data_IF_990920340806
#
_entry.id   IF_990920340806
#
_cell.length_a   1.000
_cell.length_b   1.000
_cell.length_c   1.000
_cell.angle_alpha   90.00
_cell.angle_beta   90.00
_cell.angle_gamma   90.00
#
_symmetry.space_group_name_H-M   'P 1'
#
loop_
_entity.id
_entity.type
_entity.pdbx_description
1 polymer ?
#
# COMPACT_ATOMS: atom_id res chain seq x y z
N UNK A 1 1.52 -17.22 16.32
CA UNK A 1 0.48 -16.92 15.41
C UNK A 1 -0.64 -16.72 15.47
N UNK A 2 -1.28 -16.62 16.87
CA UNK A 2 -2.51 -15.96 17.17
C UNK A 2 -2.40 -14.24 17.14
N UNK A 3 -1.64 -13.62 17.36
CA UNK A 3 -1.39 -12.11 17.30
C UNK A 3 -1.47 -11.54 15.94
N UNK A 4 -0.23 -12.48 15.36
CA UNK A 4 -0.09 -12.07 13.61
C UNK A 4 -1.50 -11.98 12.77
N UNK A 5 -2.45 -12.95 13.31
CA UNK A 5 -4.26 -13.05 12.65
C UNK A 5 -4.75 -12.21 13.39
N UNK A 6 -4.70 -11.76 14.34
CA UNK A 6 -5.09 -10.74 15.00
C UNK A 6 -5.11 -9.24 14.18
N UNK A 7 -4.34 -9.12 13.92
CA UNK A 7 -3.37 -7.71 13.75
C UNK A 7 -4.15 -7.49 12.16
N UNK A 8 -4.01 -9.01 11.59
CA UNK A 8 -4.20 -8.53 9.87
C UNK A 8 -5.66 -8.73 10.03
N UNK A 9 -6.60 -9.25 10.74
CA UNK A 9 -8.27 -8.85 10.76
C UNK A 9 -8.51 -7.31 11.09
N UNK A 10 -7.38 -6.64 11.96
CA UNK A 10 -7.51 -5.64 12.35
C UNK A 10 -7.36 -4.39 10.89
N UNK A 11 -6.44 -4.35 10.45
CA UNK A 11 -5.83 -4.14 9.09
C UNK A 11 -6.96 -4.32 7.75
N UNK A 12 -7.59 -5.55 8.04
CA UNK A 12 -8.54 -5.57 7.10
C UNK A 12 -9.76 -5.15 7.40
N UNK A 13 -10.15 -4.63 8.35
CA UNK A 13 -11.12 -3.85 9.21
C UNK A 13 -10.67 -2.23 9.00
N UNK A 14 -9.43 -1.49 9.02
CA UNK A 14 -9.06 -0.23 8.57
C UNK A 14 -8.93 0.05 7.36
N UNK A 15 -9.29 -0.93 6.23
CA UNK A 15 -9.66 -0.77 4.94
C UNK A 15 -8.63 -0.41 4.11
N UNK A 16 -7.06 -0.77 5.07
CA UNK A 16 -5.88 -0.53 4.33
C UNK A 16 -5.99 -0.85 2.36
N UNK A 17 -4.90 -0.14 2.16
CA UNK A 17 -4.33 -0.19 0.88
C UNK A 17 -3.80 -1.45 0.53
N UNK A 18 -3.98 -2.82 0.17
CA UNK A 18 -3.20 -3.76 -0.07
C UNK A 18 -2.57 -4.14 -1.55
N UNK A 19 -1.74 -3.07 -1.83
CA UNK A 19 -0.90 -3.36 -3.08
C UNK A 19 0.20 -4.25 -2.88
N UNK A 20 0.43 -5.42 -4.31
CA UNK A 20 1.85 -6.92 -3.95
C UNK A 20 2.58 -6.37 -5.01
N UNK A 21 3.56 -6.02 -4.75
CA UNK A 21 4.72 -6.06 -5.91
C UNK A 21 5.79 -6.86 -5.51
N UNK A 22 6.74 -6.96 -6.27
CA UNK A 22 7.70 -7.70 -6.27
C UNK A 22 8.32 -6.55 -5.98
N UNK A 23 9.68 -6.62 -5.14
CA UNK A 23 10.93 -6.27 -4.76
C UNK A 23 11.98 -6.83 -4.95
N UNK A 24 13.24 -6.00 -6.04
CA UNK A 24 14.30 -6.77 -6.35
C UNK A 24 15.32 -7.01 -5.56
N UNK A 25 15.65 -7.68 -5.00
CA UNK A 25 16.99 -7.92 -4.23
C UNK A 25 18.10 -8.18 -5.29
N UNK A 26 18.87 -7.32 -5.18
CA UNK A 26 20.05 -6.79 -5.99
C UNK A 26 21.53 -7.63 -4.73
N UNK A 27 22.22 -8.44 -5.59
CA UNK A 27 23.18 -8.80 -4.78
C UNK A 27 24.41 -7.89 -5.84
N UNK A 28 26.12 -7.95 -5.02
CA UNK A 28 26.99 -7.62 -5.47
C UNK A 28 28.03 -8.31 -5.15
N UNK A 29 29.10 -8.05 -5.98
CA UNK A 29 30.42 -9.06 -5.34
C UNK A 29 31.47 -8.39 -5.02
N UNK A 30 32.49 -8.62 -4.80
CA UNK A 30 33.66 -7.92 -3.86
C UNK A 30 33.80 -6.63 -5.03
N UNK A 31 34.05 -6.86 -6.06
CA UNK A 31 34.24 -5.72 -7.10
C UNK A 31 33.32 -4.74 -7.22
N UNK A 32 31.89 -4.62 -6.46
CA UNK A 32 30.87 -3.96 -6.45
C UNK A 32 30.24 -3.90 -8.24
N UNK A 33 30.33 -4.72 -8.63
CA UNK A 33 29.76 -5.68 -9.76
C UNK A 33 28.48 -6.37 -9.68
N UNK A 34 27.29 -5.88 -9.92
CA UNK A 34 25.85 -6.92 -9.76
C UNK A 34 26.38 -8.34 -10.04
N UNK A 35 25.85 -9.39 -9.44
CA UNK A 35 25.85 -11.10 -9.09
C UNK A 35 24.74 -11.34 -9.41
N UNK A 36 23.94 -10.74 -9.10
CA UNK A 36 22.44 -11.49 -8.93
C UNK A 36 21.36 -10.48 -9.05
N UNK A 37 20.16 -10.81 -9.14
CA UNK A 37 18.82 -10.01 -9.11
C UNK A 37 17.67 -10.94 -8.97
N UNK A 38 17.31 -10.94 -7.61
CA UNK A 38 16.33 -11.81 -7.05
C UNK A 38 15.27 -11.20 -6.28
N UNK A 39 13.75 -11.74 -6.31
CA UNK A 39 12.61 -11.26 -5.82
C UNK A 39 13.26 -11.34 -4.20
N UNK A 40 12.82 -10.42 -3.35
CA UNK A 40 12.45 -10.24 -2.33
C UNK A 40 11.46 -11.51 -1.40
N UNK A 41 12.12 -12.48 -0.79
CA UNK A 41 10.84 -12.40 -0.14
C UNK A 41 10.37 -11.89 1.37
N UNK A 42 9.12 -11.79 1.16
CA UNK A 42 8.40 -11.50 2.43
C UNK A 42 7.94 -12.38 3.54
N UNK A 43 8.58 -12.34 4.62
CA UNK A 43 7.94 -13.42 5.42
C UNK A 43 7.18 -12.92 6.48
N UNK A 44 6.15 -13.66 6.98
CA UNK A 44 5.28 -13.51 7.89
C UNK A 44 5.79 -12.49 9.31
N UNK A 45 6.89 -12.88 9.95
CA UNK A 45 7.80 -11.79 10.49
C UNK A 45 8.15 -10.24 9.89
N UNK A 46 8.71 -9.98 8.64
CA UNK A 46 8.41 -8.82 8.35
C UNK A 46 7.06 -8.02 8.33
N UNK A 47 6.10 -8.71 8.17
CA UNK A 47 4.65 -8.17 8.37
C UNK A 47 4.17 -7.95 9.59
N UNK A 48 4.45 -8.83 10.62
CA UNK A 48 4.12 -8.84 11.98
C UNK A 48 5.16 -7.36 12.29
N UNK A 49 6.21 -7.18 12.10
CA UNK A 49 7.13 -6.16 12.31
C UNK A 49 6.51 -4.52 11.44
N UNK A 50 6.26 -4.49 10.67
CA UNK A 50 5.45 -3.39 10.02
C UNK A 50 4.44 -3.08 10.59
N UNK A 51 3.59 -3.98 11.25
CA UNK A 51 2.04 -3.56 11.48
C UNK A 51 2.15 -3.08 13.12
N UNK A 52 3.20 -3.77 14.02
CA UNK A 52 3.50 -2.80 15.19
C UNK A 52 3.98 -1.48 14.89
N UNK A 53 5.17 -1.17 13.63
CA UNK A 53 5.56 0.24 13.65
C UNK A 53 4.36 0.74 13.17
N UNK A 54 3.52 0.35 12.31
CA UNK A 54 2.01 0.93 11.99
C UNK A 54 1.38 1.43 13.03
N UNK A 55 1.11 0.74 14.04
CA UNK A 55 0.28 1.22 15.13
C UNK A 55 1.25 2.01 16.18
N UNK A 56 2.22 1.67 16.36
CA UNK A 56 2.85 2.25 17.51
C UNK A 56 2.61 4.07 16.76
N UNK A 57 3.02 4.23 15.30
CA UNK A 57 3.15 5.76 14.97
C UNK A 57 1.63 6.25 15.19
N UNK A 58 0.81 5.45 14.55
CA UNK A 58 -0.62 5.89 14.79
C UNK A 58 -1.01 6.13 16.60
N UNK A 59 -0.73 5.59 17.31
CA UNK A 59 -0.78 5.57 18.97
C UNK A 59 0.21 7.46 18.87
N UNK A 60 1.53 6.96 18.61
CA UNK A 60 2.45 8.31 18.68
C UNK A 60 1.02 10.21 17.88
N UNK A 61 0.74 9.43 16.78
CA UNK A 61 0.21 10.62 15.70
C UNK A 61 -1.01 10.92 16.91
N UNK A 62 -1.88 10.20 17.54
CA UNK A 62 -2.99 10.48 18.24
C UNK A 62 -2.69 11.00 19.56
N UNK A 63 -1.64 10.35 20.39
CA UNK A 63 -1.48 11.53 21.60
C UNK A 63 -0.73 12.72 21.45
N UNK A 64 0.02 12.71 20.28
CA UNK A 64 0.47 14.22 20.08
C UNK A 64 -0.52 15.08 19.70
N UNK A 65 -1.73 14.32 19.17
CA UNK A 65 -2.89 15.39 18.62
C UNK A 65 -3.91 15.91 20.05
N UNK A 66 -3.96 14.73 21.00
CA UNK A 66 -4.82 14.88 21.94
C UNK A 66 -3.86 15.78 23.17
N UNK A 67 -2.68 16.36 22.87
CA UNK A 67 -2.22 17.13 23.59
C UNK A 67 -1.79 18.78 22.51
N UNK A 68 -2.18 18.60 21.70
CA UNK A 68 -2.34 19.93 20.63
C UNK A 68 -0.79 20.17 20.78
N UNK A 69 0.26 18.90 20.55
CA UNK A 69 2.16 19.14 20.28
C UNK A 69 2.27 19.33 18.87
N UNK A 70 2.40 20.62 18.48
CA UNK A 70 2.80 21.05 16.95
C UNK A 70 4.11 19.83 16.67
N UNK A 71 3.92 19.46 15.49
CA UNK A 71 4.39 18.23 14.98
C UNK A 71 4.26 17.85 13.67
N UNK A 72 4.74 16.91 12.83
CA UNK A 72 5.25 16.79 11.62
C UNK A 72 4.01 15.37 11.43
N UNK A 73 3.04 15.39 10.44
CA UNK A 73 1.83 14.09 10.38
C UNK A 73 2.72 13.67 8.54
N UNK A 74 2.64 12.20 8.68
CA UNK A 74 2.53 12.35 6.86
C UNK A 74 1.27 11.76 6.63
N UNK A 75 1.21 12.52 5.49
CA UNK A 75 -0.63 11.89 5.13
C UNK A 75 -0.29 11.96 4.10
N UNK A 76 -1.13 10.65 3.32
CA UNK A 76 -1.57 10.23 2.20
C UNK A 76 -2.78 10.90 1.53
N UNK A 77 -2.67 11.95 0.52
CA UNK A 77 -4.09 12.26 0.24
C UNK A 77 -4.59 11.57 -1.24
N UNK A 78 -6.02 11.40 -1.13
CA UNK A 78 -6.59 10.87 -1.97
C UNK A 78 -5.96 11.54 -3.44
N UNK A 79 -6.04 9.68 -4.42
CA UNK A 79 -5.76 10.44 -5.86
C UNK A 79 -5.91 11.13 -6.45
N UNK A 80 -6.05 12.10 -7.61
CA UNK A 80 -6.52 12.82 -8.35
C UNK A 80 -7.81 12.49 -9.47
N UNK A 81 -8.71 12.81 -9.66
CA UNK A 81 -9.71 12.42 -10.59
C UNK A 81 -8.95 12.45 -11.81
N UNK A 82 -8.25 13.01 -12.45
CA UNK A 82 -7.52 12.32 -13.91
C UNK A 82 -6.85 11.15 -13.59
N UNK A 83 -6.66 10.38 -12.95
CA UNK A 83 -5.51 9.06 -12.42
C UNK A 83 -6.61 8.56 -12.21
N UNK A 84 -7.56 8.92 -11.19
CA UNK A 84 -8.97 7.38 -10.81
C UNK A 84 -9.31 7.22 -13.10
N UNK A 85 -9.46 8.41 -13.60
CA UNK A 85 -10.46 7.90 -14.76
C UNK A 85 -8.98 6.81 -15.67
N UNK A 86 -8.27 7.64 -15.66
CA UNK A 86 -7.12 6.86 -16.29
C UNK A 86 -7.01 5.01 -15.92
N UNK A 87 -7.23 4.97 -14.51
CA UNK A 87 -7.34 3.76 -14.23
C UNK A 87 -8.65 3.23 -14.64
N UNK A 88 -9.71 3.84 -14.56
CA UNK A 88 -10.85 2.85 -14.87
C UNK A 88 -10.86 2.57 -16.57
N UNK A 89 -10.21 4.03 -17.58
CA UNK A 89 -9.63 3.39 -18.68
C UNK A 89 -9.33 2.07 -18.78
N UNK A 90 -8.19 1.95 -18.36
CA UNK A 90 -7.34 0.51 -18.05
C UNK A 90 -7.67 -0.58 -18.07
N UNK A 91 -8.87 -0.64 -16.77
CA UNK A 91 -9.36 -1.66 -16.49
C UNK A 91 -10.83 -1.93 -17.79
N UNK A 92 -11.30 -0.89 -18.82
CA UNK A 92 -12.22 -1.11 -19.33
C UNK A 92 -10.99 -1.71 -20.42
N UNK A 93 -9.75 -1.59 -20.95
CA UNK A 93 -9.12 -1.74 -22.19
C UNK A 93 -8.79 -3.45 -21.90
N UNK A 94 -8.42 -3.76 -20.38
CA UNK A 94 -8.44 -4.92 -19.90
C UNK A 94 -9.63 -6.18 -19.64
N UNK A 95 -10.72 -5.32 -19.97
CA UNK A 95 -11.80 -5.62 -19.77
C UNK A 95 -12.39 -6.57 -18.58
N UNK A 96 -11.57 -5.55 -17.62
CA UNK A 96 -11.77 -6.34 -15.85
C UNK A 96 -13.27 -5.39 -15.54
N UNK A 97 -14.51 -6.08 -15.32
CA UNK A 97 -15.46 -5.55 -15.18
C UNK A 97 -15.24 -4.65 -13.27
N UNK A 98 -15.46 -3.40 -13.40
CA UNK A 98 -15.54 -2.92 -11.85
C UNK A 98 -16.41 -1.74 -12.18
N UNK A 99 -17.48 -1.66 -11.30
CA UNK A 99 -18.55 -0.59 -11.31
C UNK A 99 -18.50 -0.05 -9.10
N UNK A 100 -17.12 -0.51 -9.04
CA UNK A 100 -16.98 0.37 -7.25
C UNK A 100 -16.79 1.30 -7.05
N UNK A 101 -16.35 1.90 -6.34
CA UNK A 101 -16.02 3.87 -5.92
C UNK A 101 -14.62 3.57 -5.88
N UNK A 102 -13.99 4.02 -6.25
CA UNK A 102 -12.32 4.39 -5.86
C UNK A 102 -11.55 5.73 -5.31
N UNK A 103 -12.36 5.88 -4.15
CA UNK A 103 -11.83 6.76 -3.49
C UNK A 103 -10.94 6.80 -2.08
N UNK A 104 -11.73 5.72 -1.28
CA UNK A 104 -10.94 5.19 -0.31
C UNK A 104 -10.22 4.22 -0.22
N UNK A 105 -8.94 3.80 0.27
CA UNK A 105 -8.24 3.01 0.01
C UNK A 105 -8.42 1.26 0.63
N UNK A 106 -10.10 1.30 1.11
CA UNK A 106 -10.37 -0.41 1.26
C UNK A 106 -11.06 0.00 -0.48
N UNK A 107 -11.40 0.52 -1.02
CA UNK A 107 -12.30 0.58 -2.57
C UNK A 107 -11.13 -0.14 -3.68
N UNK A 108 -10.02 0.79 -3.32
CA UNK A 108 -8.90 0.03 -4.28
C UNK A 108 -8.34 -1.63 -3.75
N UNK A 109 -8.49 -1.83 -2.65
CA UNK A 109 -8.17 -3.24 -2.12
C UNK A 109 -9.54 -4.37 -2.67
N UNK A 110 -10.51 -3.97 -2.86
CA UNK A 110 -11.73 -4.65 -3.32
C UNK A 110 -11.14 -5.24 -4.90
N UNK A 111 -10.66 -3.89 -5.32
CA UNK A 111 -10.43 -3.91 -7.08
C UNK A 111 -9.16 -5.10 -7.11
N UNK A 112 -7.89 -4.70 -6.04
CA UNK A 112 -6.84 -6.09 -6.01
C UNK A 112 -7.39 -6.96 -6.47
N UNK A 113 -8.47 -7.43 -5.01
CA UNK A 113 -8.41 -8.72 -4.82
C UNK A 113 -9.34 -9.52 -5.81
N UNK A 114 -10.74 -8.68 -6.93
CA UNK A 114 -11.19 -9.40 -7.68
C UNK A 114 -10.18 -9.53 -9.16
N UNK A 115 -9.45 -9.54 -8.99
CA UNK A 115 -7.96 -9.65 -10.14
C UNK A 115 -6.75 -10.56 -9.71
N UNK A 116 -7.23 -11.27 -8.43
CA UNK A 116 -6.32 -11.44 -8.18
C UNK A 116 -5.97 -13.26 -8.75
N UNK A 117 -6.32 -14.03 -9.07
CA UNK A 117 -6.56 -15.24 -10.25
C UNK A 117 -6.38 -14.58 -11.98
N UNK A 118 -6.56 -13.13 -12.14
CA UNK A 118 -6.25 -12.37 -13.39
C UNK A 118 -4.56 -12.51 -13.74
N UNK A 119 -4.29 -12.50 -15.07
CA UNK A 119 -2.98 -12.56 -15.78
C UNK A 119 -2.48 -10.64 -15.48
N UNK A 120 -3.72 -10.35 -15.22
CA UNK A 120 -3.39 -8.68 -15.39
C UNK A 120 -3.25 -8.49 -14.00
N UNK A 121 -3.29 -9.37 -12.68
CA UNK A 121 -2.76 -8.65 -11.28
C UNK A 121 -1.89 -7.68 -11.38
N UNK A 122 -0.52 -8.09 -12.02
CA UNK A 122 0.65 -7.17 -12.06
C UNK A 122 0.47 -5.75 -12.19
N UNK A 123 -0.18 -5.62 -13.52
CA UNK A 123 -0.37 -4.42 -14.46
C UNK A 123 -1.57 -3.64 -13.61
N UNK A 124 -2.54 -4.18 -12.89
CA UNK A 124 -3.78 -3.73 -12.40
C UNK A 124 -3.24 -2.88 -10.56
N UNK A 125 -2.32 -3.76 -10.27
CA UNK A 125 -1.57 -3.58 -8.80
C UNK A 125 -0.19 -2.23 -8.93
N UNK A 126 0.29 -2.18 -10.45
CA UNK A 126 0.64 -1.01 -10.77
C UNK A 126 0.10 -0.03 -11.34
N UNK A 127 -1.03 -0.04 -12.05
CA UNK A 127 -1.73 1.24 -11.89
C UNK A 127 -2.27 1.77 -10.66
N UNK A 128 -2.87 0.64 -9.74
CA UNK A 128 -3.23 1.60 -8.84
C UNK A 128 -2.40 2.07 -8.05
N UNK A 129 -1.41 1.68 -8.07
CA UNK A 129 -0.08 2.64 -7.29
C UNK A 129 0.21 3.49 -7.87
N UNK A 130 0.42 3.78 -9.28
CA UNK A 130 0.95 5.04 -9.86
C UNK A 130 -0.47 6.17 -9.73
N UNK A 131 -1.63 5.36 -9.32
CA UNK A 131 -3.23 6.25 -9.25
C UNK A 131 -2.53 6.81 -7.75
N UNK A 132 -2.00 6.70 -6.90
CA UNK A 132 -1.90 7.19 -5.06
C UNK A 132 -0.85 8.79 -5.41
N UNK A 133 -1.39 9.21 -5.13
CA UNK A 133 -0.81 10.44 -4.33
C UNK A 133 0.43 10.33 -3.59
N UNK A 134 1.66 10.70 -4.02
CA UNK A 134 3.11 10.01 -2.74
C UNK A 134 2.23 11.10 -1.56
N UNK A 135 3.02 9.86 0.22
CA UNK A 135 2.85 10.94 1.13
C UNK A 135 3.56 12.14 1.22
N UNK A 136 3.50 12.97 2.01
CA UNK A 136 3.50 14.19 2.31
C UNK A 136 3.84 14.79 3.83
N UNK A 137 4.46 15.45 3.99
CA UNK A 137 4.71 15.83 5.50
C UNK A 137 4.06 16.77 5.92
N UNK A 138 2.91 17.37 7.01
CA UNK A 138 2.10 18.47 6.76
C UNK A 138 2.28 18.76 8.46
N UNK A 139 2.38 20.19 8.43
CA UNK A 139 2.71 20.46 10.48
C UNK A 139 0.96 20.62 10.42
N UNK A 140 1.30 20.21 11.42
CA UNK A 140 -0.23 20.23 12.35
C UNK A 140 -0.68 21.92 12.35
N UNK A 141 -2.34 22.00 12.00
CA UNK A 141 -2.39 23.50 12.12
C UNK A 141 -3.16 23.84 13.35
#
# INVERSE_FOLDING_TARGET
>A
MALSRSLSAQRTHRGTLEVEMDEPKISVNAEGKIDEILVRTRLDSHRLIEEFMVLANVAAAEFLEENDVPTLYRVHDHPDGEKIQELRQTLKTLRIPWSGPLEKPGDFTKLLRSVDDSPYKRIVNEVVLRCQKPGCLYPCQ
#
